data_IF_105258043408
#
_entry.id   IF_105258043408
#
_cell.length_a   1.000
_cell.length_b   1.000
_cell.length_c   1.000
_cell.angle_alpha   90.00
_cell.angle_beta   90.00
_cell.angle_gamma   90.00
#
_symmetry.space_group_name_H-M   'P 1'
#
loop_
_entity.id
_entity.type
_entity.pdbx_description
1 polymer ?
#
# COMPACT_ATOMS: atom_id res chain seq x y z
N UNK A 1 87.18 -19.89 -64.73
CA UNK A 1 86.19 -21.18 -63.97
C UNK A 1 84.80 -20.98 -65.20
N UNK A 2 84.56 -22.08 -65.71
CA UNK A 2 83.54 -21.93 -67.00
C UNK A 2 82.09 -22.43 -65.65
N UNK A 3 81.55 -21.84 -65.40
CA UNK A 3 80.36 -22.13 -64.14
C UNK A 3 79.25 -21.42 -64.26
N UNK A 4 79.16 -20.56 -65.24
CA UNK A 4 77.91 -19.81 -66.00
C UNK A 4 77.77 -19.98 -67.05
N UNK A 5 77.21 -21.76 -66.92
CA UNK A 5 76.41 -22.21 -68.14
C UNK A 5 75.09 -21.49 -68.02
N UNK A 6 74.91 -20.26 -69.38
CA UNK A 6 73.43 -19.72 -69.16
C UNK A 6 72.72 -20.23 -69.65
N UNK A 7 73.07 -21.24 -70.37
CA UNK A 7 71.89 -22.41 -71.37
C UNK A 7 71.09 -22.98 -70.43
N UNK A 8 71.32 -23.16 -68.88
CA UNK A 8 70.73 -24.20 -68.64
C UNK A 8 69.58 -23.06 -67.19
N UNK A 9 69.66 -21.71 -67.46
CA UNK A 9 69.29 -21.09 -66.80
C UNK A 9 67.34 -20.57 -67.10
N UNK A 10 67.61 -20.81 -68.32
CA UNK A 10 66.46 -20.16 -69.37
C UNK A 10 65.28 -22.09 -68.90
N UNK A 11 65.67 -22.78 -68.65
CA UNK A 11 64.93 -24.16 -68.33
C UNK A 11 64.47 -24.05 -66.69
N UNK A 12 65.29 -23.50 -66.02
CA UNK A 12 65.16 -23.63 -64.63
C UNK A 12 63.72 -22.31 -63.86
N UNK A 13 63.81 -21.42 -65.31
CA UNK A 13 63.09 -20.03 -65.13
C UNK A 13 61.70 -20.62 -65.83
N UNK A 14 61.80 -21.39 -66.93
CA UNK A 14 60.36 -21.93 -67.35
C UNK A 14 59.66 -22.39 -66.00
N UNK A 15 60.47 -23.75 -65.70
CA UNK A 15 60.12 -24.71 -64.72
C UNK A 15 59.42 -23.41 -63.32
N UNK A 16 59.94 -22.69 -62.86
CA UNK A 16 59.85 -21.74 -61.94
C UNK A 16 58.52 -21.50 -61.95
N UNK A 17 58.19 -20.61 -63.55
CA UNK A 17 57.20 -20.08 -63.84
C UNK A 17 56.00 -21.35 -63.67
N UNK A 18 56.10 -22.21 -64.33
CA UNK A 18 54.83 -23.13 -64.19
C UNK A 18 54.54 -23.86 -63.17
N UNK A 19 55.57 -24.01 -62.26
CA UNK A 19 55.36 -24.45 -60.62
C UNK A 19 54.69 -23.29 -60.11
N UNK A 20 55.49 -22.41 -59.93
CA UNK A 20 54.92 -21.09 -59.43
C UNK A 20 52.81 -20.36 -59.89
N UNK A 21 52.89 -20.66 -61.15
CA UNK A 21 51.92 -20.84 -61.52
C UNK A 21 50.89 -21.63 -61.55
N UNK A 22 51.04 -22.29 -61.55
CA UNK A 22 49.92 -23.65 -60.81
C UNK A 22 49.96 -23.54 -59.18
N UNK A 23 50.75 -23.45 -58.67
CA UNK A 23 50.56 -23.02 -56.59
C UNK A 23 49.82 -21.73 -57.20
N UNK A 24 50.28 -20.97 -57.87
CA UNK A 24 49.45 -19.40 -57.54
C UNK A 24 47.78 -19.81 -57.97
N UNK A 25 47.59 -20.58 -58.62
CA UNK A 25 46.28 -20.81 -59.06
C UNK A 25 45.66 -21.52 -58.21
N UNK A 26 45.99 -22.57 -57.04
CA UNK A 26 45.84 -23.39 -55.98
C UNK A 26 45.12 -22.77 -54.93
N UNK A 27 46.23 -21.52 -54.71
CA UNK A 27 46.32 -20.28 -53.53
C UNK A 27 44.69 -19.24 -53.93
N UNK A 28 44.59 -19.30 -54.78
CA UNK A 28 43.73 -18.17 -55.45
C UNK A 28 42.49 -19.24 -55.51
N UNK A 29 42.16 -20.54 -55.95
CA UNK A 29 40.89 -20.82 -56.38
C UNK A 29 40.87 -21.40 -54.87
N UNK A 30 41.75 -22.11 -54.18
CA UNK A 30 41.45 -22.96 -52.55
C UNK A 30 41.40 -21.82 -51.61
N UNK A 31 42.52 -21.39 -51.37
CA UNK A 31 43.12 -20.89 -50.05
C UNK A 31 42.49 -19.39 -49.67
N UNK A 32 42.31 -18.50 -50.85
CA UNK A 32 41.95 -16.93 -50.80
C UNK A 32 40.12 -16.89 -50.20
N UNK A 33 39.33 -18.47 -51.09
CA UNK A 33 37.95 -18.54 -50.86
C UNK A 33 37.69 -18.83 -49.27
N UNK A 34 38.41 -19.67 -49.00
CA UNK A 34 37.90 -20.52 -47.29
C UNK A 34 38.56 -19.28 -46.30
N UNK A 35 39.91 -18.28 -46.60
CA UNK A 35 40.16 -17.25 -45.61
C UNK A 35 38.92 -16.05 -45.87
N UNK A 36 38.37 -15.72 -47.40
CA UNK A 36 37.31 -14.47 -47.04
C UNK A 36 35.95 -15.39 -46.34
N UNK A 37 35.87 -16.66 -46.59
CA UNK A 37 34.36 -17.05 -45.88
C UNK A 37 34.71 -16.92 -44.49
N UNK A 38 35.69 -17.26 -43.89
CA UNK A 38 36.20 -17.01 -42.27
C UNK A 38 35.89 -15.72 -41.82
N UNK A 39 36.38 -14.46 -42.87
CA UNK A 39 36.48 -13.25 -42.30
C UNK A 39 35.44 -13.01 -42.36
N UNK A 40 33.81 -12.94 -43.29
CA UNK A 40 32.82 -12.80 -43.66
C UNK A 40 31.58 -13.41 -42.33
N UNK A 41 32.59 -14.64 -42.59
CA UNK A 41 31.53 -15.39 -41.19
C UNK A 41 31.61 -14.54 -40.00
N UNK A 42 33.02 -14.54 -39.46
CA UNK A 42 33.29 -13.45 -38.45
C UNK A 42 32.63 -12.27 -38.31
N UNK A 43 32.95 -11.75 -38.85
CA UNK A 43 32.43 -10.23 -39.55
C UNK A 43 30.78 -10.48 -38.99
N UNK A 44 29.90 -11.08 -39.77
CA UNK A 44 28.35 -11.63 -39.84
C UNK A 44 28.29 -11.80 -38.13
N UNK A 45 29.18 -12.57 -37.32
CA UNK A 45 28.69 -12.85 -35.94
C UNK A 45 28.70 -11.56 -35.13
N UNK A 46 30.31 -10.85 -35.47
CA UNK A 46 30.20 -9.93 -34.37
C UNK A 46 29.05 -8.80 -34.33
N UNK A 47 28.57 -8.78 -36.15
CA UNK A 47 27.91 -7.62 -36.56
C UNK A 47 26.01 -8.11 -35.82
N UNK A 48 25.85 -9.17 -36.09
CA UNK A 48 24.62 -10.13 -35.32
C UNK A 48 24.47 -9.81 -33.72
N UNK A 49 26.01 -10.54 -33.04
CA UNK A 49 26.09 -10.03 -31.56
C UNK A 49 25.41 -8.52 -31.02
N UNK A 50 26.70 -8.35 -31.80
CA UNK A 50 26.19 -6.43 -31.43
C UNK A 50 24.65 -5.68 -31.62
N UNK A 51 24.06 -6.46 -32.94
CA UNK A 51 22.70 -6.00 -32.94
C UNK A 51 21.50 -6.65 -32.25
N UNK A 52 22.00 -7.98 -31.08
CA UNK A 52 21.31 -8.32 -30.25
C UNK A 52 21.76 -8.10 -29.51
N UNK A 53 22.33 -7.58 -28.91
CA UNK A 53 23.05 -6.81 -27.85
C UNK A 53 21.85 -5.37 -27.74
N UNK A 54 22.23 -4.69 -28.73
CA UNK A 54 21.79 -3.23 -28.51
C UNK A 54 19.82 -3.87 -28.69
N UNK A 55 19.68 -4.80 -28.96
CA UNK A 55 18.19 -4.87 -28.96
C UNK A 55 17.82 -5.68 -27.27
N UNK A 56 18.39 -6.12 -26.62
CA UNK A 56 18.39 -6.65 -25.34
C UNK A 56 18.51 -5.49 -24.52
N UNK A 57 19.29 -4.39 -24.78
CA UNK A 57 19.39 -3.30 -23.74
C UNK A 57 17.84 -2.47 -23.96
N UNK A 58 17.79 -2.22 -25.39
CA UNK A 58 16.30 -1.25 -25.49
C UNK A 58 15.15 -2.15 -24.97
N UNK A 59 15.43 -3.28 -24.98
CA UNK A 59 14.16 -3.95 -24.21
C UNK A 59 14.22 -4.19 -22.76
N UNK A 60 15.48 -3.94 -22.41
CA UNK A 60 15.61 -4.05 -20.90
C UNK A 60 15.49 -2.00 -20.01
N UNK A 61 15.49 -1.51 -21.11
CA UNK A 61 15.24 -0.22 -21.23
C UNK A 61 13.13 -0.04 -20.85
N UNK A 62 13.16 -0.34 -21.86
CA UNK A 62 11.40 -0.48 -22.23
C UNK A 62 10.76 -1.13 -20.91
N UNK A 63 11.34 -2.15 -19.98
CA UNK A 63 10.95 -3.18 -19.11
C UNK A 63 11.41 -1.96 -17.95
N UNK A 64 12.51 -1.65 -17.87
CA UNK A 64 12.96 -0.75 -16.55
C UNK A 64 11.57 0.78 -16.93
N UNK A 65 11.59 1.03 -17.55
CA UNK A 65 10.36 2.42 -18.19
C UNK A 65 9.06 2.02 -17.27
N UNK A 66 8.70 0.38 -18.05
CA UNK A 66 7.49 0.15 -17.18
C UNK A 66 7.00 -0.24 -15.53
N UNK A 67 7.97 -0.99 -15.67
CA UNK A 67 8.48 -1.12 -13.72
C UNK A 67 8.31 0.49 -13.01
N UNK A 68 9.28 1.28 -13.46
CA UNK A 68 9.16 2.74 -12.59
C UNK A 68 7.89 3.47 -13.09
N UNK A 69 7.06 3.19 -13.94
CA UNK A 69 5.38 3.12 -14.19
C UNK A 69 4.89 2.79 -13.37
N UNK A 70 4.91 1.87 -12.83
CA UNK A 70 4.16 0.76 -12.14
C UNK A 70 4.40 1.41 -10.97
N UNK A 71 5.39 1.37 -10.27
CA UNK A 71 5.56 2.00 -8.95
C UNK A 71 5.07 2.96 -8.81
N UNK A 72 5.33 4.29 -9.50
CA UNK A 72 5.03 5.19 -9.73
C UNK A 72 3.03 5.36 -9.50
N UNK A 73 2.71 4.51 -10.18
CA UNK A 73 1.16 4.48 -10.37
C UNK A 73 0.98 4.02 -8.80
N UNK A 74 1.25 2.99 -8.90
CA UNK A 74 1.04 2.18 -7.23
C UNK A 74 1.35 3.21 -6.16
N UNK A 75 2.00 3.75 -5.90
CA UNK A 75 3.00 4.72 -4.78
C UNK A 75 1.66 5.75 -4.47
N UNK A 76 1.44 6.45 -6.06
CA UNK A 76 0.29 7.27 -6.16
C UNK A 76 -1.31 6.46 -5.44
N UNK A 77 -1.40 5.94 -5.86
CA UNK A 77 -2.81 4.84 -5.52
C UNK A 77 -2.91 4.68 -3.93
N UNK A 78 -1.70 4.19 -3.32
CA UNK A 78 -1.66 4.19 -2.04
C UNK A 78 -1.61 5.31 -0.92
N UNK A 79 -1.08 6.45 -1.60
CA UNK A 79 -1.45 7.88 -1.03
C UNK A 79 -2.53 8.23 -1.10
N UNK A 80 -3.01 8.28 -2.78
CA UNK A 80 -4.89 8.41 -2.17
C UNK A 80 -5.71 7.92 -2.23
N UNK A 81 -5.01 6.42 -1.30
CA UNK A 81 -6.42 5.74 -0.34
C UNK A 81 -6.04 6.13 0.91
N UNK A 82 -4.89 5.94 1.27
CA UNK A 82 -4.64 6.54 2.65
C UNK A 82 -4.96 7.86 2.85
N UNK A 83 -4.94 8.83 1.73
CA UNK A 83 -5.41 10.08 2.24
C UNK A 83 -7.04 9.81 2.66
N UNK A 84 -7.90 9.18 1.49
CA UNK A 84 -9.38 8.91 1.41
C UNK A 84 -9.75 8.43 2.79
N UNK A 85 -8.61 7.27 3.41
CA UNK A 85 -9.00 6.52 4.69
C UNK A 85 -8.93 7.37 5.49
N UNK A 86 -7.79 8.11 5.83
CA UNK A 86 -7.33 9.14 7.12
C UNK A 86 -8.87 10.13 7.23
N UNK A 87 -9.22 10.66 6.13
CA UNK A 87 -9.96 11.31 6.26
C UNK A 87 -11.70 10.80 5.81
N UNK A 88 -11.68 9.49 5.96
CA UNK A 88 -13.14 8.94 6.05
C UNK A 88 -13.30 8.27 7.61
N UNK A 89 -12.15 8.14 8.41
CA UNK A 89 -11.51 7.27 10.15
C UNK A 89 -12.44 9.10 10.42
N UNK A 90 -11.20 10.30 10.18
CA UNK A 90 -12.11 11.26 10.55
C UNK A 90 -13.40 12.32 10.54
N UNK A 91 -13.98 11.55 9.41
CA UNK A 91 -15.21 12.02 9.38
C UNK A 91 -16.46 11.36 10.29
N UNK A 92 -16.22 9.81 10.55
CA UNK A 92 -16.65 9.14 11.15
C UNK A 92 -16.59 8.90 12.89
N UNK A 93 -15.05 9.51 13.22
CA UNK A 93 -14.88 10.13 14.63
C UNK A 93 -15.88 11.04 14.59
N UNK A 94 -15.98 12.19 14.00
CA UNK A 94 -16.72 13.56 14.22
C UNK A 94 -18.34 12.76 14.85
N UNK A 95 -18.49 12.36 13.54
CA UNK A 95 -20.33 11.89 13.68
C UNK A 95 -20.17 11.19 14.99
N UNK A 96 -19.40 10.40 15.32
CA UNK A 96 -19.38 9.24 16.70
C UNK A 96 -19.38 9.75 17.92
N UNK A 97 -18.50 11.05 17.67
CA UNK A 97 -18.25 12.20 18.92
C UNK A 97 -19.97 12.74 19.18
N UNK A 98 -19.83 13.17 18.02
CA UNK A 98 -21.60 14.03 18.29
C UNK A 98 -22.80 13.27 18.78
N UNK A 99 -22.79 12.20 17.94
CA UNK A 99 -23.60 11.23 18.64
C UNK A 99 -23.98 10.98 20.15
N UNK A 100 -22.67 10.54 20.49
CA UNK A 100 -22.16 9.86 21.77
C UNK A 100 -22.11 11.56 22.53
N UNK A 101 -22.20 12.61 22.26
CA UNK A 101 -22.20 13.77 23.16
C UNK A 101 -24.36 14.08 23.22
N UNK A 102 -24.55 14.31 22.41
CA UNK A 102 -26.20 13.92 22.33
C UNK A 102 -26.85 12.98 23.26
N UNK A 103 -26.47 12.15 23.05
CA UNK A 103 -26.94 10.70 23.70
C UNK A 103 -26.39 10.93 25.12
N UNK A 104 -25.49 11.83 25.82
CA UNK A 104 -25.21 12.23 26.70
C UNK A 104 -25.94 12.61 27.67
N UNK A 105 -26.06 14.08 26.73
CA UNK A 105 -26.67 15.52 26.77
C UNK A 105 -28.09 15.02 26.94
N UNK A 106 -28.48 14.00 26.03
CA UNK A 106 -30.20 13.45 26.43
C UNK A 106 -30.54 12.63 27.89
N UNK A 107 -29.48 11.78 28.06
CA UNK A 107 -29.56 10.82 29.41
C UNK A 107 -29.23 11.93 30.75
N UNK A 108 -29.22 12.62 30.19
CA UNK A 108 -28.39 13.87 31.12
C UNK A 108 -29.46 14.72 31.76
N UNK A 109 -30.48 15.11 30.63
CA UNK A 109 -32.03 15.66 30.80
C UNK A 109 -32.80 14.80 31.27
N UNK A 110 -33.01 13.37 31.12
CA UNK A 110 -33.72 12.86 31.36
C UNK A 110 -33.70 12.52 32.73
N UNK A 111 -32.50 12.27 33.31
CA UNK A 111 -32.24 11.80 34.69
C UNK A 111 -32.32 12.95 35.40
N UNK A 112 -32.10 14.63 35.14
CA UNK A 112 -32.64 15.55 35.74
C UNK A 112 -33.96 15.69 35.57
N UNK A 113 -34.82 15.84 34.70
CA UNK A 113 -36.05 15.32 34.56
C UNK A 113 -36.84 14.14 36.06
N UNK A 114 -36.20 13.35 35.89
CA UNK A 114 -36.52 12.06 36.93
C UNK A 114 -36.41 12.51 38.79
N UNK A 115 -35.36 13.28 38.80
CA UNK A 115 -34.54 13.73 39.52
C UNK A 115 -35.56 14.80 40.51
N UNK A 116 -36.07 16.04 39.53
CA UNK A 116 -37.08 16.65 39.75
C UNK A 116 -38.46 16.13 39.99
N UNK A 117 -38.62 15.29 39.20
CA UNK A 117 -40.40 13.94 39.15
C UNK A 117 -40.31 13.47 40.55
N UNK A 118 -39.28 12.94 41.40
CA UNK A 118 -39.01 12.37 42.34
C UNK A 118 -38.75 13.17 43.10
N UNK A 119 -38.08 14.43 43.75
CA UNK A 119 -38.34 15.40 44.25
C UNK A 119 -39.06 15.65 44.83
N UNK A 120 -40.77 16.03 43.17
CA UNK A 120 -41.88 16.79 43.70
C UNK A 120 -42.61 15.39 44.01
N UNK A 121 -42.67 14.27 43.99
CA UNK A 121 -43.38 13.17 44.87
C UNK A 121 -42.89 12.98 46.56
N UNK A 122 -42.02 13.58 46.76
CA UNK A 122 -41.46 13.94 47.80
C UNK A 122 -42.21 14.62 48.88
N UNK A 123 -41.85 15.93 48.14
CA UNK A 123 -42.31 16.89 48.32
C UNK A 123 -43.95 16.59 49.06
N UNK A 124 -44.99 16.34 47.83
CA UNK A 124 -46.50 16.07 48.35
C UNK A 124 -46.55 14.77 49.15
N UNK A 125 -45.71 13.38 49.30
CA UNK A 125 -46.02 12.42 49.96
C UNK A 125 -45.22 12.95 51.49
N UNK A 126 -44.24 14.06 51.60
CA UNK A 126 -43.46 14.20 52.93
C UNK A 126 -44.49 14.26 54.36
N UNK A 127 -46.07 15.16 53.59
CA UNK A 127 -47.14 15.06 55.08
C UNK A 127 -47.36 14.35 55.58
N UNK A 128 -47.86 13.08 54.81
CA UNK A 128 -48.17 11.63 54.68
C UNK A 128 -47.53 10.99 55.20
N UNK A 129 -45.86 11.14 54.94
CA UNK A 129 -44.52 10.68 55.61
C UNK A 129 -44.15 10.87 57.37
N UNK A 130 -44.50 12.11 57.53
CA UNK A 130 -44.41 12.95 58.95
C UNK A 130 -45.53 12.63 59.72
N UNK A 131 -46.93 12.50 59.11
CA UNK A 131 -47.52 12.09 60.03
C UNK A 131 -47.82 10.25 60.66
N UNK A 132 -47.16 9.53 59.25
CA UNK A 132 -46.94 7.63 59.53
C UNK A 132 -45.67 8.35 60.96
N UNK A 133 -44.53 8.86 60.63
CA UNK A 133 -43.23 9.00 61.57
C UNK A 133 -44.05 9.63 63.02
N UNK A 134 -44.76 10.47 63.09
CA UNK A 134 -45.26 11.64 64.18
C UNK A 134 -46.10 10.12 64.69
N UNK A 135 -47.13 9.45 64.40
CA UNK A 135 -47.68 8.43 64.82
C UNK A 135 -46.71 7.02 65.32
N UNK A 136 -46.06 6.82 64.63
CA UNK A 136 -44.79 5.65 65.01
C UNK A 136 -44.37 6.22 66.07
N UNK A 137 -43.71 7.73 66.26
CA UNK A 137 -43.33 8.18 67.70
C UNK A 137 -44.40 7.74 68.53
N UNK A 138 -45.31 8.68 68.68
CA UNK A 138 -46.11 8.91 69.33
C UNK A 138 -46.96 7.15 70.07
N UNK A 139 -46.79 5.88 69.44
CA UNK A 139 -47.38 4.84 69.70
C UNK A 139 -45.97 4.39 70.44
N UNK A 140 -44.70 4.27 70.12
CA UNK A 140 -43.39 4.16 71.12
C UNK A 140 -43.02 4.93 72.43
N UNK A 141 -43.44 5.98 72.16
CA UNK A 141 -43.60 7.06 73.76
C UNK A 141 -44.62 6.23 74.56
N UNK A 142 -46.12 6.53 73.97
CA UNK A 142 -47.17 6.55 74.76
C UNK A 142 -47.32 5.10 75.30
N UNK A 143 -47.21 4.00 74.71
CA UNK A 143 -47.69 2.81 74.23
C UNK A 143 -48.82 2.58 73.84
N UNK A 144 -49.64 3.45 73.60
CA UNK A 144 -51.19 3.45 73.00
C UNK A 144 -51.39 3.50 71.95
N UNK A 145 -51.98 3.20 70.62
CA UNK A 145 -52.79 3.40 69.30
C UNK A 145 -52.90 4.94 69.30
N UNK A 146 -52.07 5.61 68.41
CA UNK A 146 -52.06 6.83 67.95
C UNK A 146 -53.69 7.12 67.28
N UNK A 147 -54.46 8.30 67.08
CA UNK A 147 -55.32 8.26 66.43
C UNK A 147 -54.76 9.16 64.84
N UNK A 148 -55.00 8.83 64.01
CA UNK A 148 -54.63 9.33 62.31
C UNK A 148 -55.37 10.48 61.88
N UNK A 149 -56.58 10.62 62.68
CA UNK A 149 -57.59 11.52 61.58
C UNK A 149 -57.52 12.71 62.99
N UNK A 150 -56.90 12.90 64.15
CA UNK A 150 -56.73 14.19 64.62
C UNK A 150 -55.28 14.82 64.08
N UNK A 151 -54.18 14.04 63.92
CA UNK A 151 -53.16 14.58 63.24
C UNK A 151 -52.97 15.40 61.64
N UNK A 152 -54.31 14.54 61.31
CA UNK A 152 -54.55 15.53 59.58
C UNK A 152 -54.91 16.71 59.82
N UNK A 153 -55.88 16.56 60.97
CA UNK A 153 -56.52 17.87 60.83
C UNK A 153 -55.63 18.90 61.15
N UNK A 154 -54.37 18.96 62.33
CA UNK A 154 -54.07 19.85 62.03
C UNK A 154 -52.51 20.05 61.78
N UNK A 155 -51.96 19.47 60.38
CA UNK A 155 -50.78 19.72 59.98
C UNK A 155 -51.63 20.63 58.61
N UNK A 156 -52.84 20.05 58.21
CA UNK A 156 -53.18 21.04 57.05
C UNK A 156 -53.49 22.39 57.35
N UNK A 157 -53.35 23.05 58.55
CA UNK A 157 -53.64 24.32 59.30
C UNK A 157 -52.08 24.98 59.34
N UNK A 158 -51.49 25.14 58.01
CA UNK A 158 -51.16 26.22 57.63
C UNK A 158 -50.31 26.25 56.45
#
# INVERSE_FOLDING_TARGET
MPQFDIDTYYSQIFWLIVTFGLLYILVYKFIAPNAEEIFNNRQKNIQDNITQAAALTEEIEKLNKYYSDIVNKTNTEIDNLKKEKIESIESEFLIKKKNLVQDLTKSINQNIEDINLVAKQFRTNKSEAMIKLAVHIIEKIAGTKADMNLLQKNIKIK
#
